data_IF_857325102101
#
_entry.id   IF_857325102101
#
_cell.length_a   1.000
_cell.length_b   1.000
_cell.length_c   1.000
_cell.angle_alpha   90.00
_cell.angle_beta   90.00
_cell.angle_gamma   90.00
#
_symmetry.space_group_name_H-M   'P 1'
#
loop_
_entity.id
_entity.type
_entity.pdbx_description
1 polymer ?
#
# COMPACT_ATOMS: atom_id res chain seq x y z
N UNK A 1 -4.12 17.74 13.74
CA UNK A 1 -3.16 17.78 14.56
C UNK A 1 -2.98 16.74 15.60
N UNK A 2 -4.01 16.19 16.16
CA UNK A 2 -4.09 15.91 17.04
C UNK A 2 -3.37 14.05 16.88
N UNK A 3 -3.87 13.38 15.55
CA UNK A 3 -3.39 12.20 15.25
C UNK A 3 -1.76 11.99 15.04
N UNK A 4 -1.25 13.22 14.55
CA UNK A 4 0.63 13.33 15.09
C UNK A 4 1.08 13.45 16.52
N UNK A 5 0.32 13.71 17.19
CA UNK A 5 0.47 13.87 18.78
C UNK A 5 0.32 12.30 19.17
N UNK A 6 -0.64 11.62 18.81
CA UNK A 6 -1.00 9.98 19.27
C UNK A 6 -0.05 9.19 18.68
N UNK A 7 0.80 9.50 17.63
CA UNK A 7 2.02 8.81 16.92
C UNK A 7 3.32 8.97 17.60
N UNK A 8 3.12 9.94 18.60
CA UNK A 8 4.35 10.14 18.91
C UNK A 8 5.33 11.70 18.37
N UNK A 9 4.97 12.12 17.40
CA UNK A 9 5.53 13.50 16.50
C UNK A 9 6.01 14.39 17.64
N UNK A 10 7.13 14.59 17.60
CA UNK A 10 7.66 15.68 18.31
C UNK A 10 7.93 17.23 17.47
N UNK A 11 7.56 18.13 18.39
CA UNK A 11 7.04 19.65 18.15
C UNK A 11 8.03 20.02 16.80
N UNK A 12 9.54 19.64 17.30
CA UNK A 12 10.13 20.21 15.82
C UNK A 12 9.33 19.39 14.60
N UNK A 13 9.30 17.91 14.09
CA UNK A 13 8.75 17.71 13.26
C UNK A 13 7.14 17.90 12.62
N UNK A 14 6.30 18.44 13.49
CA UNK A 14 5.08 18.72 13.73
C UNK A 14 4.51 19.46 12.31
N UNK A 15 5.20 20.45 12.02
CA UNK A 15 4.75 21.56 11.17
C UNK A 15 5.44 20.81 9.22
N UNK A 16 6.16 19.92 9.42
CA UNK A 16 7.05 19.29 8.12
C UNK A 16 6.15 18.20 8.25
N UNK A 17 5.36 17.42 9.00
CA UNK A 17 4.82 16.43 9.11
C UNK A 17 2.95 16.72 8.81
N UNK A 18 2.54 18.25 9.14
CA UNK A 18 1.68 18.66 9.22
C UNK A 18 1.78 18.84 7.21
N UNK A 19 2.24 19.77 6.96
CA UNK A 19 2.40 20.22 5.37
C UNK A 19 2.74 18.90 4.43
N UNK A 20 3.36 17.89 4.95
CA UNK A 20 3.39 16.17 4.18
C UNK A 20 1.79 15.86 4.28
N UNK A 21 1.23 15.67 5.46
CA UNK A 21 0.34 14.95 5.51
C UNK A 21 -0.98 15.71 4.49
N UNK A 22 -0.85 16.89 4.64
CA UNK A 22 -2.00 17.77 4.06
C UNK A 22 -2.03 17.37 2.27
N UNK A 23 -0.96 17.30 1.72
CA UNK A 23 -0.65 17.30 0.64
C UNK A 23 -0.66 15.73 0.07
N UNK A 24 -0.52 14.74 0.83
CA UNK A 24 -0.80 12.97 0.76
C UNK A 24 -2.03 13.39 0.81
N UNK A 25 -2.81 13.75 1.92
CA UNK A 25 -4.47 13.32 1.98
C UNK A 25 -5.25 13.57 0.95
N UNK A 26 -4.58 14.85 0.07
CA UNK A 26 -5.53 14.88 -1.61
C UNK A 26 -4.92 13.67 -2.93
N UNK A 27 -3.99 12.93 -2.31
CA UNK A 27 -3.34 11.45 -2.83
C UNK A 27 -3.92 10.74 -2.53
N UNK A 28 -4.56 10.30 -1.65
CA UNK A 28 -5.76 8.83 -0.41
C UNK A 28 -6.47 8.41 -1.65
N UNK A 29 -7.65 9.54 -2.52
CA UNK A 29 -8.36 8.82 -3.49
C UNK A 29 -8.19 8.30 -4.17
N UNK A 30 -7.41 8.73 -4.58
CA UNK A 30 -6.48 8.28 -6.28
C UNK A 30 -5.58 6.88 -6.17
N UNK A 31 -4.77 7.15 -4.82
CA UNK A 31 -4.04 5.94 -4.49
C UNK A 31 -5.26 4.73 -4.24
N UNK A 32 -6.57 5.01 -3.13
CA UNK A 32 -6.75 4.19 -2.71
C UNK A 32 -7.70 3.33 -4.50
N UNK A 33 -8.31 4.14 -4.76
CA UNK A 33 -8.73 3.52 -6.87
C UNK A 33 -8.16 2.95 -7.30
N UNK A 34 -6.80 2.98 -7.24
CA UNK A 34 -5.67 2.98 -8.24
C UNK A 34 -5.22 1.60 -7.85
N UNK A 35 -4.84 1.58 -6.34
CA UNK A 35 -4.65 0.03 -6.01
C UNK A 35 -5.63 -0.90 -6.08
N UNK A 36 -7.39 -0.35 -5.62
CA UNK A 36 -8.28 -1.32 -6.03
C UNK A 36 -7.96 -2.07 -7.38
N UNK A 37 -7.90 -0.76 -8.26
CA UNK A 37 -8.15 -1.24 -10.14
C UNK A 37 -6.85 -2.03 -10.25
N UNK A 38 -5.78 -1.64 -9.88
CA UNK A 38 -4.44 -2.83 -10.05
C UNK A 38 -5.45 -4.04 -9.29
N UNK A 39 -5.50 -4.29 -8.67
CA UNK A 39 -5.74 -5.63 -7.95
C UNK A 39 -6.43 -6.69 -8.88
N UNK A 40 -7.85 -5.50 -9.77
CA UNK A 40 -9.13 -5.92 -9.89
C UNK A 40 -8.39 -5.94 -11.99
N UNK A 41 -7.80 -5.53 -11.95
CA UNK A 41 -6.25 -5.77 -13.43
C UNK A 41 -6.15 -7.19 -12.85
N UNK A 42 -5.14 -7.50 -12.53
CA UNK A 42 -4.69 -8.47 -11.99
C UNK A 42 -6.06 -10.00 -12.05
N UNK A 43 -7.13 -9.91 -11.85
CA UNK A 43 -7.70 -10.68 -11.56
C UNK A 43 -8.50 -10.38 -12.85
N UNK A 44 -8.62 -9.44 -13.98
CA UNK A 44 -9.11 -10.25 -14.98
C UNK A 44 -8.15 -10.69 -15.73
N UNK A 45 -6.96 -11.22 -15.42
CA UNK A 45 -5.83 -11.82 -16.10
C UNK A 45 -5.06 -11.64 -16.93
N UNK A 46 -4.84 -10.12 -16.56
CA UNK A 46 -3.52 -9.12 -17.11
C UNK A 46 -2.95 -8.88 -16.06
N UNK A 47 -2.28 -9.46 -15.36
CA UNK A 47 -0.92 -9.23 -14.44
C UNK A 47 0.41 -7.75 -14.82
N UNK A 48 0.61 -8.33 -15.81
CA UNK A 48 1.89 -7.54 -16.84
C UNK A 48 1.28 -6.26 -16.73
N UNK A 49 0.35 -5.75 -17.14
CA UNK A 49 -0.15 -4.48 -17.16
C UNK A 49 -0.41 -3.78 -15.54
N UNK A 50 -0.96 -4.64 -14.59
CA UNK A 50 -0.74 -3.88 -13.40
C UNK A 50 0.72 -3.68 -12.57
N UNK A 51 1.41 -4.75 -13.46
CA UNK A 51 3.03 -4.60 -12.72
C UNK A 51 3.34 -3.28 -13.52
N UNK A 52 3.41 -3.35 -14.60
CA UNK A 52 3.96 -2.16 -15.22
C UNK A 52 3.08 -0.85 -15.08
N UNK A 53 1.63 -0.47 -14.58
CA UNK A 53 1.46 0.88 -14.29
C UNK A 53 1.87 1.06 -13.03
N UNK A 54 2.07 0.18 -12.11
CA UNK A 54 2.71 0.06 -10.25
C UNK A 54 4.11 0.92 -10.77
N UNK A 55 4.70 -0.03 -11.38
CA UNK A 55 6.85 0.12 -11.90
C UNK A 55 6.63 1.74 -12.59
N UNK A 56 5.84 1.91 -13.51
CA UNK A 56 5.71 3.39 -14.06
C UNK A 56 5.80 4.59 -12.82
N UNK A 57 4.46 4.35 -12.28
CA UNK A 57 4.31 5.02 -11.17
C UNK A 57 5.64 5.32 -10.14
N UNK A 58 6.11 4.14 -9.63
CA UNK A 58 7.20 3.93 -8.71
C UNK A 58 8.68 4.68 -9.49
N UNK A 59 8.74 4.88 -10.60
CA UNK A 59 9.95 4.99 -11.45
C UNK A 59 9.55 6.51 -11.89
N UNK A 60 8.53 7.46 -11.97
CA UNK A 60 8.11 8.55 -11.96
C UNK A 60 8.37 9.58 -10.14
N UNK A 61 8.12 8.80 -9.26
CA UNK A 61 8.42 8.86 -8.19
C UNK A 61 9.76 9.30 -7.89
N UNK A 62 10.47 8.00 -8.26
CA UNK A 62 12.25 8.34 -8.04
C UNK A 62 13.03 8.87 -8.80
N UNK A 63 12.10 9.67 -9.78
CA UNK A 63 12.67 10.90 -10.74
C UNK A 63 12.13 12.22 -10.24
N UNK A 64 10.68 12.11 -9.65
CA UNK A 64 10.42 13.56 -9.06
C UNK A 64 11.08 14.01 -8.07
N UNK A 65 11.25 13.50 -7.11
CA UNK A 65 11.63 13.17 -5.54
C UNK A 65 12.65 13.81 -5.64
N UNK A 66 14.17 14.15 -6.13
CA UNK A 66 15.06 14.56 -6.35
C UNK A 66 14.76 15.69 -7.16
N UNK A 67 14.11 15.89 -8.19
CA UNK A 67 13.62 17.11 -9.13
C UNK A 67 13.24 18.34 -8.02
N UNK A 68 11.88 17.66 -7.20
CA UNK A 68 11.24 18.47 -6.42
C UNK A 68 11.58 18.71 -4.67
N UNK A 69 12.79 18.51 -4.72
CA UNK A 69 13.52 18.38 -3.35
C UNK A 69 14.42 19.51 -3.32
N UNK A 70 15.72 19.08 -4.18
CA UNK A 70 16.86 19.78 -4.55
C UNK A 70 16.82 20.63 -5.79
N UNK A 71 16.15 20.75 -6.87
CA UNK A 71 15.53 22.10 -7.51
C UNK A 71 15.13 22.76 -7.44
N UNK A 72 13.91 22.06 -7.00
CA UNK A 72 12.74 23.48 -6.35
C UNK A 72 12.61 23.66 -5.38
N UNK A 73 13.54 22.99 -4.39
CA UNK A 73 14.18 23.08 -2.92
C UNK A 73 13.15 23.54 -2.31
N UNK A 74 11.69 22.55 -2.52
CA UNK A 74 10.53 22.34 -1.38
C UNK A 74 10.98 21.31 -0.51
N UNK A 75 11.95 20.56 -0.36
CA UNK A 75 12.22 19.61 0.65
C UNK A 75 11.22 18.86 0.68
N UNK A 76 10.51 18.60 2.36
CA UNK A 76 9.41 17.80 2.45
C UNK A 76 8.34 17.63 1.89
N UNK A 77 7.58 19.05 1.34
CA UNK A 77 6.47 19.18 0.64
C UNK A 77 7.05 18.45 -0.52
N UNK A 78 8.10 18.92 -1.45
CA UNK A 78 8.43 18.15 -2.96
C UNK A 78 8.44 16.78 -2.81
N UNK A 79 8.91 16.05 -1.79
CA UNK A 79 8.25 14.83 -1.97
C UNK A 79 7.03 14.36 -2.12
N UNK A 80 6.42 15.29 -1.40
CA UNK A 80 4.86 14.79 -1.04
C UNK A 80 3.72 15.15 -1.88
N UNK A 81 4.38 16.10 -2.80
CA UNK A 81 4.16 16.44 -4.52
C UNK A 81 4.98 15.35 -5.40
N UNK A 82 5.48 14.78 -5.35
CA UNK A 82 6.21 14.10 -6.39
C UNK A 82 5.61 12.68 -6.18
N UNK A 83 4.70 12.26 -5.17
CA UNK A 83 3.64 11.20 -3.99
C UNK A 83 2.87 10.82 -5.04
N UNK A 84 2.15 12.00 -5.02
CA UNK A 84 1.09 12.79 -5.46
C UNK A 84 0.66 12.03 -6.69
N UNK A 85 1.61 13.33 -7.27
CA UNK A 85 1.27 13.04 -9.00
C UNK A 85 2.07 11.19 -9.47
N UNK A 86 2.63 11.09 -9.04
CA UNK A 86 3.13 9.39 -9.15
C UNK A 86 1.67 8.46 -8.84
N UNK A 87 1.14 8.89 -8.02
CA UNK A 87 -0.48 8.19 -7.49
C UNK A 87 -1.60 8.74 -8.79
N UNK A 88 -1.42 9.59 -8.82
CA UNK A 88 -2.15 10.18 -9.88
C UNK A 88 -1.72 9.44 -11.31
N UNK A 89 -0.79 9.45 -11.90
CA UNK A 89 -0.08 8.51 -12.70
C UNK A 89 -0.64 7.09 -12.51
N UNK A 90 -0.61 6.47 -11.88
CA UNK A 90 -0.72 5.49 -11.63
C UNK A 90 -2.60 4.61 -11.40
N UNK A 91 -3.21 5.81 -11.23
CA UNK A 91 -4.51 5.59 -10.97
C UNK A 91 -5.07 6.14 -12.78
N UNK A 92 -4.81 7.04 -13.39
CA UNK A 92 -5.04 7.75 -14.60
C UNK A 92 -4.57 6.26 -15.37
N UNK A 93 -3.57 5.39 -15.28
CA UNK A 93 -3.33 3.90 -15.91
C UNK A 93 -4.19 2.78 -15.65
N UNK A 94 -4.33 2.76 -14.87
CA UNK A 94 -5.75 1.52 -14.52
C UNK A 94 -7.11 2.18 -14.70
N UNK A 95 -6.99 3.40 -14.78
CA UNK A 95 -8.30 3.78 -15.39
C UNK A 95 -8.60 3.52 -16.60
N UNK A 96 -7.78 3.78 -17.82
CA UNK A 96 -7.35 4.24 -18.98
C UNK A 96 -7.41 2.28 -19.14
N UNK A 97 -7.22 1.77 -18.61
CA UNK A 97 -7.20 0.19 -18.64
C UNK A 97 -8.64 -0.25 -18.61
N UNK A 98 -9.59 -0.05 -17.85
CA UNK A 98 -11.18 -0.61 -17.44
C UNK A 98 -11.48 -0.31 -19.46
N UNK A 99 -11.43 0.44 -20.32
CA UNK A 99 -11.84 0.05 -21.34
C UNK A 99 -11.42 -1.16 -22.21
N UNK A 100 -10.27 -1.74 -21.55
CA UNK A 100 -9.62 -3.13 -22.07
C UNK A 100 -10.00 -4.05 -21.45
N UNK A 101 -11.02 -3.89 -20.60
CA UNK A 101 -11.32 -5.46 -19.67
C UNK A 101 -12.26 -6.32 -20.74
N UNK A 102 -11.62 -7.59 -20.17
CA UNK A 102 -11.85 -9.25 -21.26
C UNK A 102 -12.89 -9.62 -20.54
N UNK A 103 -13.05 -9.49 -19.29
CA UNK A 103 -13.89 -10.65 -18.26
C UNK A 103 -15.34 -9.64 -17.41
N UNK A 104 -15.15 -8.42 -18.00
CA UNK A 104 -16.39 -7.72 -18.00
C UNK A 104 -16.83 -6.55 -18.34
N UNK A 105 -17.78 -6.38 -19.12
CA UNK A 105 -18.51 -5.41 -19.68
C UNK A 105 -19.19 -4.57 -18.87
N UNK A 106 -18.85 -3.37 -18.95
CA UNK A 106 -19.27 -1.92 -18.31
C UNK A 106 -20.50 -2.06 -18.84
N UNK A 107 -22.02 -2.38 -18.23
CA UNK A 107 -23.24 -2.12 -18.89
C UNK A 107 -23.44 -0.51 -17.73
N UNK A 108 -24.19 0.48 -18.08
CA UNK A 108 -24.99 1.69 -17.21
C UNK A 108 -25.20 1.12 -16.28
N UNK A 109 -25.68 0.48 -15.85
CA UNK A 109 -26.60 -0.55 -14.55
C UNK A 109 -25.55 -1.02 -13.83
N UNK A 110 -23.88 -1.65 -14.40
CA UNK A 110 -23.24 -1.86 -13.39
C UNK A 110 -21.95 -0.61 -12.34
N UNK A 111 -23.36 0.71 -12.83
CA UNK A 111 -22.48 1.73 -11.82
C UNK A 111 -24.02 2.06 -10.67
N UNK A 112 -24.72 1.57 -10.82
CA UNK A 112 -25.85 1.27 -9.75
C UNK A 112 -25.62 0.12 -8.36
N UNK A 113 -25.20 1.23 -7.32
CA UNK A 113 -24.72 0.65 -6.18
C UNK A 113 -25.66 -0.21 -5.47
N UNK A 114 -25.28 -1.79 -5.63
CA UNK A 114 -26.70 -2.44 -4.98
C UNK A 114 -26.09 -3.10 -3.88
N UNK A 115 -27.13 -2.29 -2.66
CA UNK A 115 -26.82 -2.48 -1.31
C UNK A 115 -26.39 -3.95 -0.55
N UNK A 116 -27.18 -5.12 -1.13
CA UNK A 116 -26.30 -6.37 -1.13
C UNK A 116 -25.01 -6.53 -1.41
N UNK A 117 -23.98 -5.94 -2.65
CA UNK A 117 -23.15 -6.01 -2.68
C UNK A 117 -22.19 -5.41 -1.86
N UNK A 118 -22.40 -4.24 -1.88
CA UNK A 118 -21.83 -2.90 -1.22
C UNK A 118 -21.56 -3.94 0.54
N UNK A 119 -22.68 -4.96 1.40
CA UNK A 119 -22.77 -5.11 2.17
C UNK A 119 -22.05 -6.25 2.39
N UNK A 120 -21.61 -7.31 1.30
CA UNK A 120 -20.54 -8.35 0.93
C UNK A 120 -19.48 -7.77 1.13
N UNK A 121 -18.85 -6.50 0.07
CA UNK A 121 -17.72 -6.38 0.09
C UNK A 121 -17.10 -5.51 1.13
N UNK A 122 -18.56 -4.45 2.36
CA UNK A 122 -17.71 -4.50 3.60
C UNK A 122 -17.34 -5.43 4.36
N UNK A 123 -18.21 -6.18 4.30
CA UNK A 123 -18.24 -7.70 5.34
C UNK A 123 -16.04 -8.41 5.17
N UNK A 124 -16.56 -8.46 3.97
CA UNK A 124 -14.69 -8.54 3.38
C UNK A 124 -13.39 -7.89 3.81
N UNK A 125 -13.91 -6.63 3.75
CA UNK A 125 -13.22 -5.74 4.25
C UNK A 125 -12.63 -5.48 5.60
N UNK A 126 -14.13 -5.40 6.34
CA UNK A 126 -13.75 -5.38 8.00
C UNK A 126 -12.54 -6.38 8.41
N UNK A 127 -12.45 -7.23 8.36
CA UNK A 127 -10.87 -8.42 8.77
C UNK A 127 -9.90 -7.58 8.18
N UNK A 128 -9.56 -7.22 6.86
CA UNK A 128 -8.70 -6.25 6.50
C UNK A 128 -8.31 -5.03 7.12
N UNK A 129 -9.81 -4.62 7.51
CA UNK A 129 -9.63 -3.50 8.14
C UNK A 129 -9.34 -3.16 9.84
N UNK A 130 -9.33 -4.72 10.40
CA UNK A 130 -8.91 -4.79 11.73
C UNK A 130 -7.66 -4.82 11.58
N UNK A 131 -6.91 -5.98 10.97
CA UNK A 131 -6.07 -6.27 10.95
C UNK A 131 -4.96 -5.08 10.57
N UNK A 132 -5.21 -3.94 9.52
CA UNK A 132 -4.47 -2.96 9.57
C UNK A 132 -4.57 -1.68 10.54
N UNK A 133 -5.58 -2.10 11.13
CA UNK A 133 -5.67 -1.16 12.45
C UNK A 133 -5.10 -1.67 13.84
N UNK A 134 -4.71 -2.80 13.96
CA UNK A 134 -4.07 -3.88 15.16
C UNK A 134 -2.48 -3.20 15.11
N UNK A 135 -1.80 -3.06 13.63
CA UNK A 135 -0.79 -3.24 13.31
C UNK A 135 -0.75 -1.62 13.39
N UNK A 136 -1.32 -0.69 12.82
CA UNK A 136 -1.55 1.17 13.48
C UNK A 136 -1.39 0.99 15.05
N UNK A 137 -2.27 0.07 15.72
CA UNK A 137 -2.18 0.65 16.99
C UNK A 137 -0.86 0.04 17.71
N UNK A 138 -0.46 -0.92 17.38
CA UNK A 138 1.13 -1.86 18.03
C UNK A 138 2.47 -0.35 17.65
N UNK A 139 2.51 0.22 16.23
CA UNK A 139 3.21 1.22 15.62
C UNK A 139 3.13 2.45 16.87
N UNK A 140 2.23 2.48 16.98
CA UNK A 140 1.80 4.10 17.98
C UNK A 140 2.28 3.79 19.12
N UNK A 141 1.91 2.49 19.79
CA UNK A 141 2.37 1.74 21.03
C UNK A 141 3.65 1.34 21.15
N UNK A 142 4.70 1.02 20.37
CA UNK A 142 6.16 1.31 20.06
C UNK A 142 6.87 2.05 19.96
N UNK A 143 6.38 3.46 19.26
CA UNK A 143 7.16 4.34 19.53
C UNK A 143 6.96 5.08 20.88
N UNK A 144 5.53 5.68 21.39
CA UNK A 144 5.27 6.34 22.59
C UNK A 144 6.24 5.20 24.03
N UNK A 145 6.58 3.93 23.75
CA UNK A 145 7.15 2.88 24.51
C UNK A 145 8.45 3.41 24.15
N UNK A 146 8.90 3.59 23.23
CA UNK A 146 10.08 3.51 23.09
C UNK A 146 11.15 4.90 23.12
N UNK A 147 10.40 5.85 23.22
CA UNK A 147 10.58 7.58 23.41
C UNK A 147 10.66 7.88 25.14
N UNK A 148 9.44 6.81 25.75
CA UNK A 148 9.17 6.67 27.19
C UNK A 148 10.29 6.20 27.81
N UNK A 149 10.73 5.02 27.51
CA UNK A 149 11.57 4.03 28.14
C UNK A 149 13.04 4.58 27.79
N UNK A 150 13.32 4.72 26.28
CA UNK A 150 14.57 5.18 25.78
C UNK A 150 14.95 6.55 26.30
N UNK A 151 13.91 7.55 26.64
CA UNK A 151 14.34 8.91 27.17
C UNK A 151 15.27 8.28 28.84
N UNK A 152 15.00 7.22 29.65
CA UNK A 152 15.19 6.62 31.01
C UNK A 152 16.67 5.75 30.85
N UNK A 153 16.94 5.44 29.45
CA UNK A 153 17.91 4.20 29.09
C UNK A 153 19.14 5.49 28.75
N UNK A 154 20.79 4.90 28.87
CA UNK A 154 21.82 5.51 28.08
C UNK A 154 22.02 5.71 26.60
N UNK A 155 20.75 5.41 26.12
CA UNK A 155 20.68 5.95 24.64
C UNK A 155 19.83 6.25 24.05
N UNK A 156 19.29 7.61 25.22
CA UNK A 156 18.01 8.33 25.23
C UNK A 156 16.99 7.91 24.10
N UNK A 157 16.29 8.78 23.73
CA UNK A 157 14.58 8.57 23.18
C UNK A 157 15.28 8.44 21.91
N UNK A 158 15.85 9.12 21.35
CA UNK A 158 15.88 9.09 19.58
C UNK A 158 16.69 7.54 19.26
N UNK A 159 17.64 7.45 19.85
CA UNK A 159 18.16 6.04 19.29
C UNK A 159 17.52 5.12 18.71
N UNK A 160 16.68 4.77 20.08
CA UNK A 160 15.50 3.01 20.07
C UNK A 160 15.21 2.96 19.04
N UNK A 161 14.00 4.28 18.45
CA UNK A 161 13.20 4.51 17.61
C UNK A 161 14.06 4.73 16.36
N UNK A 162 15.03 5.20 16.18
CA UNK A 162 15.85 4.98 14.83
C UNK A 162 16.43 3.71 14.72
N UNK A 163 16.82 2.72 15.44
CA UNK A 163 17.19 1.70 15.44
C UNK A 163 16.14 0.64 15.01
N UNK A 164 14.20 0.78 15.27
CA UNK A 164 13.36 0.26 15.19
C UNK A 164 13.03 0.46 13.77
N UNK A 165 12.90 1.56 13.51
CA UNK A 165 12.57 2.41 12.34
C UNK A 165 13.92 1.44 11.10
N UNK A 166 14.96 1.41 11.21
CA UNK A 166 15.66 0.34 9.98
C UNK A 166 15.21 -0.59 10.43
N UNK A 167 14.47 -1.77 11.79
CA UNK A 167 14.64 -3.14 11.78
C UNK A 167 13.29 -3.18 10.91
N UNK A 168 12.53 -1.99 11.27
CA UNK A 168 11.08 -2.06 10.53
C UNK A 168 11.37 -2.38 8.70
N UNK A 169 12.06 -1.32 8.28
CA UNK A 169 12.32 -0.83 6.75
C UNK A 169 12.84 -2.34 6.51
N UNK A 170 13.82 -3.28 6.61
CA UNK A 170 14.60 -4.89 6.75
C UNK A 170 13.30 -5.21 6.20
N UNK A 171 12.41 -5.23 7.57
CA UNK A 171 11.29 -6.08 7.18
C UNK A 171 10.60 -5.88 6.19
N UNK A 172 10.01 -4.71 5.84
CA UNK A 172 9.09 -4.42 5.36
C UNK A 172 9.54 -4.90 3.58
N UNK A 173 11.22 -4.57 3.37
CA UNK A 173 11.30 -5.58 1.91
C UNK A 173 11.23 -6.72 1.94
N UNK A 174 11.31 -7.17 2.84
CA UNK A 174 11.15 -9.49 3.17
C UNK A 174 9.49 -9.26 3.12
N UNK A 175 8.74 -8.84 3.58
CA UNK A 175 7.39 -8.97 3.43
C UNK A 175 7.10 -8.26 2.38
N UNK A 176 7.70 -7.45 1.10
CA UNK A 176 7.25 -7.11 0.02
C UNK A 176 7.08 -8.00 -0.66
N UNK A 177 8.11 -8.73 -0.64
CA UNK A 177 8.65 -10.28 -1.56
C UNK A 177 7.59 -11.19 -1.45
N UNK A 178 7.22 -11.27 -0.03
CA UNK A 178 6.29 -12.74 0.13
C UNK A 178 4.99 -12.02 0.02
N UNK A 179 4.65 -10.70 -0.09
CA UNK A 179 3.31 -10.33 -0.51
C UNK A 179 3.14 -10.25 -2.03
N UNK A 180 4.16 -10.01 -2.78
CA UNK A 180 4.56 -10.12 -4.49
C UNK A 180 4.02 -11.50 -4.61
N UNK A 181 4.91 -12.80 -4.20
CA UNK A 181 4.53 -13.80 -4.89
C UNK A 181 2.73 -14.44 -4.19
N UNK A 182 2.14 -13.89 -2.83
CA UNK A 182 0.88 -14.59 -2.47
C UNK A 182 0.30 -13.45 -3.22
N UNK A 183 0.21 -12.08 -4.02
CA UNK A 183 -0.82 -11.67 -4.72
C UNK A 183 -0.41 -11.97 -6.31
N UNK A 184 0.78 -12.70 -6.46
CA UNK A 184 1.03 -12.96 -8.00
C UNK A 184 0.40 -14.60 -7.87
N UNK A 185 -0.14 -15.13 -6.57
CA UNK A 185 -0.32 -16.65 -7.11
C UNK A 185 -2.02 -16.55 -6.81
N UNK A 186 -2.63 -15.43 -6.76
CA UNK A 186 -4.35 -15.16 -6.35
C UNK A 186 -4.75 -15.65 -7.34
N UNK A 187 -4.78 -14.84 -8.34
CA UNK A 187 -5.70 -14.92 -9.49
C UNK A 187 -5.26 -16.24 -10.31
N UNK A 188 -4.57 -17.02 -10.03
CA UNK A 188 -4.45 -18.91 -10.70
C UNK A 188 -4.91 -19.44 -9.84
N UNK A 189 -4.58 -19.43 -8.49
CA UNK A 189 -5.70 -20.01 -7.50
C UNK A 189 -6.96 -19.58 -7.53
N UNK A 190 -7.78 -18.82 -7.44
CA UNK A 190 -9.21 -18.13 -7.95
C UNK A 190 -9.69 -19.20 -9.26
N UNK A 191 -8.93 -18.81 -10.23
CA UNK A 191 -9.53 -19.09 -11.43
C UNK A 191 -9.32 -20.81 -11.44
N UNK A 192 -8.55 -21.12 -10.72
CA UNK A 192 -8.86 -23.24 -10.83
C UNK A 192 -9.58 -23.70 -9.54
N UNK A 193 -9.83 -22.63 -8.81
CA UNK A 193 -10.77 -22.81 -7.67
C UNK A 193 -12.08 -23.36 -8.59
N UNK A 194 -12.24 -22.26 -8.94
CA UNK A 194 -13.72 -21.58 -10.04
C UNK A 194 -13.81 -22.84 -10.99
N UNK A 195 -12.97 -22.93 -11.69
CA UNK A 195 -12.60 -24.27 -12.46
C UNK A 195 -12.67 -25.95 -11.44
N UNK A 196 -12.28 -25.77 -10.61
CA UNK A 196 -12.67 -27.22 -9.26
C UNK A 196 -11.82 -28.24 -9.90
N UNK A 197 -10.48 -27.04 -10.51
CA UNK A 197 -9.08 -27.94 -10.74
C UNK A 197 -8.65 -27.44 -9.52
N UNK A 198 -8.69 -28.65 -7.97
CA UNK A 198 -8.05 -28.88 -7.25
C UNK A 198 -6.45 -29.03 -7.44
N UNK A 199 -6.28 -29.93 -7.59
CA UNK A 199 -4.79 -30.56 -7.99
C UNK A 199 -3.63 -29.06 -8.31
N UNK A 200 -4.33 -28.50 -9.40
CA UNK A 200 -3.43 -27.08 -9.66
C UNK A 200 -3.86 -26.32 -8.59
N UNK A 201 -4.76 -26.43 -7.92
CA UNK A 201 -4.62 -24.85 -6.93
C UNK A 201 -3.72 -25.45 -5.55
N UNK A 202 -3.63 -26.98 -5.10
CA UNK A 202 -2.68 -27.55 -4.33
C UNK A 202 -1.08 -26.93 -5.19
N UNK A 203 -0.97 -27.05 -5.88
CA UNK A 203 0.35 -26.88 -6.91
C UNK A 203 0.91 -25.93 -6.27
N UNK A 204 -0.02 -24.86 -7.20
CA UNK A 204 0.62 -23.26 -7.07
C UNK A 204 0.66 -22.75 -6.13
N UNK A 205 -0.08 -23.36 -4.93
CA UNK A 205 -0.35 -23.72 -3.37
C UNK A 205 1.01 -23.44 -2.77
N UNK A 206 1.70 -24.66 -2.78
CA UNK A 206 2.79 -25.32 -2.23
C UNK A 206 4.01 -25.10 -3.14
N UNK A 207 4.10 -24.20 -4.23
CA UNK A 207 4.82 -23.78 -4.96
C UNK A 207 5.28 -22.10 -4.64
N UNK A 208 4.10 -21.44 -4.50
CA UNK A 208 3.90 -20.13 -4.10
C UNK A 208 4.63 -20.60 -1.86
N UNK A 209 4.46 -21.26 -1.55
CA UNK A 209 4.35 -21.45 -0.07
C UNK A 209 6.57 -21.68 0.06
N UNK A 210 6.74 -22.83 -1.04
CA UNK A 210 8.20 -22.91 -0.88
C UNK A 210 8.83 -21.79 -1.33
N UNK A 211 8.92 -20.94 -2.44
CA UNK A 211 9.34 -19.83 -2.76
C UNK A 211 9.35 -18.65 -1.46
N UNK A 212 7.90 -19.12 -0.64
CA UNK A 212 8.06 -18.18 0.68
C UNK A 212 8.71 -18.44 1.40
N UNK A 213 9.40 -19.71 1.28
CA UNK A 213 9.87 -19.93 2.89
C UNK A 213 11.66 -20.06 2.85
N UNK A 214 12.05 -20.14 1.84
CA UNK A 214 13.63 -19.56 0.69
C UNK A 214 14.26 -18.18 0.91
N UNK A 215 13.29 -17.72 1.24
CA UNK A 215 13.08 -16.06 1.74
C UNK A 215 13.79 -16.01 3.21
#
# INVERSE_FOLDING_TARGET
PQLLTLFGCTDKLRDLAMTYGRIIAIGFPFSMIGTTLNSIIRADGNPKFAMTSMVTGAILNTILDPIFIFVFHKGVAGAAIATVISQVLTFILNVAYIKKFKSIQLLKDSFKLKAEVCKKVSMLGVSSFITQMSIVCVMAAENNLLGKYGAQSDYGAETPITVLGIVMKINQILNSIIIGIAAGSQPIIGYNYGAKKYARVRKTYLLALSAASFL
#
